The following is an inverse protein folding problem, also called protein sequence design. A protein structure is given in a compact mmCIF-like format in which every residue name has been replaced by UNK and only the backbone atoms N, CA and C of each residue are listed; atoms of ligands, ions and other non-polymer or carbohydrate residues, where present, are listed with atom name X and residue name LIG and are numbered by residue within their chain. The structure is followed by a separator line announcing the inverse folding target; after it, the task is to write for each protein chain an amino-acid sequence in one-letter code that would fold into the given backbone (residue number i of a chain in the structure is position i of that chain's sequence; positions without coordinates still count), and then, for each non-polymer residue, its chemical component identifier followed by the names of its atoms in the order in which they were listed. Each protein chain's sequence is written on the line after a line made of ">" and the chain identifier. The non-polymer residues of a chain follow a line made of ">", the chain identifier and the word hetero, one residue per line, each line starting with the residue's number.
data_IF_461720842317
#
_entry.id   IF_461720842317
#
_cell.length_a   1.000
_cell.length_b   1.000
_cell.length_c   1.000
_cell.angle_alpha   90.00
_cell.angle_beta   90.00
_cell.angle_gamma   90.00
#
_symmetry.space_group_name_H-M   'P 1'
#
loop_
_entity.id
_entity.type
_entity.pdbx_description
1 polymer ?
#
# COMPACT_ATOMS: atom_id res chain seq x y z
N UNK A 1 0.48 11.62 11.69
CA UNK A 1 2.34 11.15 12.49
C UNK A 1 3.40 11.13 11.74
N UNK A 2 3.09 9.90 10.59
CA UNK A 2 4.09 9.73 9.29
C UNK A 2 4.93 10.78 8.71
N UNK A 3 3.56 11.25 8.36
CA UNK A 3 4.11 12.48 6.88
C UNK A 3 4.80 13.74 7.62
N UNK A 4 5.08 13.98 8.80
CA UNK A 4 5.95 14.61 9.37
C UNK A 4 7.11 14.43 9.63
N UNK A 5 7.50 13.20 9.73
CA UNK A 5 9.14 12.39 9.74
C UNK A 5 9.30 11.92 8.70
N UNK A 6 8.74 11.73 7.65
CA UNK A 6 9.20 11.26 6.85
C UNK A 6 10.37 11.13 5.65
N UNK A 7 11.27 12.92 6.35
CA UNK A 7 12.60 13.19 5.87
C UNK A 7 13.31 13.15 6.88
N UNK A 8 13.37 12.03 7.93
CA UNK A 8 13.94 11.78 9.26
C UNK A 8 14.29 10.76 8.88
N UNK A 9 15.60 10.11 9.30
CA UNK A 9 16.09 8.93 8.81
C UNK A 9 16.73 8.90 9.81
N UNK A 10 16.86 7.65 10.93
CA UNK A 10 16.92 7.34 12.39
C UNK A 10 17.06 5.47 12.26
N UNK A 11 18.71 5.39 11.73
CA UNK A 11 18.66 3.96 11.60
C UNK A 11 19.05 3.02 12.30
N UNK A 12 18.41 2.06 13.43
CA UNK A 12 18.72 1.50 14.37
C UNK A 12 20.01 0.16 13.93
N UNK A 13 21.35 0.00 14.72
CA UNK A 13 22.14 -1.10 14.12
C UNK A 13 21.71 -1.96 14.81
N UNK A 14 20.82 -3.24 13.93
CA UNK A 14 20.24 -4.12 14.65
C UNK A 14 20.93 -5.51 13.58
N UNK A 15 20.45 -6.82 14.28
CA UNK A 15 20.70 -8.21 13.46
C UNK A 15 19.74 -7.83 11.92
N UNK A 16 18.32 -7.36 11.90
CA UNK A 16 17.36 -7.30 11.29
C UNK A 16 17.99 -6.15 9.88
N UNK A 17 18.94 -5.72 10.57
CA UNK A 17 19.39 -4.17 9.00
C UNK A 17 20.43 -5.39 8.25
N UNK A 18 21.14 -6.08 8.92
CA UNK A 18 21.87 -7.11 8.35
C UNK A 18 20.85 -8.04 7.35
N UNK A 19 20.13 -8.94 7.91
CA UNK A 19 18.86 -9.44 6.79
C UNK A 19 18.19 -9.04 5.67
N UNK A 20 17.98 -7.64 6.04
CA UNK A 20 17.25 -6.70 5.48
C UNK A 20 18.11 -6.72 3.40
N UNK A 21 19.66 -6.47 4.03
CA UNK A 21 20.50 -6.42 2.98
C UNK A 21 21.44 -7.96 2.44
N UNK A 22 20.96 -9.14 2.83
CA UNK A 22 21.03 -10.46 3.18
C UNK A 22 20.81 -11.00 1.24
N UNK A 23 19.31 -10.69 0.98
CA UNK A 23 19.09 -10.57 -0.42
C UNK A 23 19.24 -9.51 -1.68
N UNK A 24 20.27 -10.05 -2.52
CA UNK A 24 21.05 -8.57 -3.48
C UNK A 24 20.07 -8.36 -4.30
N UNK A 25 18.87 -9.40 -4.75
CA UNK A 25 17.97 -8.94 -5.31
C UNK A 25 16.88 -7.93 -4.90
N UNK A 26 16.84 -8.40 -3.69
CA UNK A 26 15.64 -7.34 -3.23
C UNK A 26 15.86 -5.74 -3.03
N UNK A 27 17.74 -5.56 -2.67
CA UNK A 27 18.33 -4.13 -2.04
C UNK A 27 17.50 -2.97 -2.78
N UNK A 28 17.15 -3.56 -4.03
CA UNK A 28 16.49 -2.37 -5.52
C UNK A 28 15.62 -2.62 -5.66
N UNK A 29 14.38 -3.86 -5.30
CA UNK A 29 13.36 -4.27 -5.63
C UNK A 29 12.41 -2.99 -5.26
N UNK A 30 11.62 -2.72 -6.10
CA UNK A 30 10.42 -2.02 -6.00
C UNK A 30 9.16 -3.29 -5.06
N UNK A 31 9.36 -4.15 -5.14
CA UNK A 31 8.45 -5.58 -4.87
C UNK A 31 8.55 -5.67 -3.59
N UNK A 32 9.30 -4.54 -2.67
CA UNK A 32 9.35 -4.54 -1.29
C UNK A 32 9.04 -3.51 -0.96
N UNK A 33 8.54 -2.90 0.53
CA UNK A 33 8.45 -2.14 1.42
C UNK A 33 9.39 -1.55 2.46
N UNK A 34 9.67 -3.31 2.84
CA UNK A 34 10.47 -3.75 4.15
C UNK A 34 11.26 -2.47 4.50
N UNK A 35 11.26 -1.60 5.02
CA UNK A 35 12.46 -0.68 5.59
C UNK A 35 12.42 -0.25 7.09
N UNK A 36 13.93 -0.35 7.71
CA UNK A 36 14.52 -0.20 8.80
C UNK A 36 14.62 1.36 9.18
N UNK A 37 13.57 1.86 9.74
CA UNK A 37 14.03 3.31 10.37
C UNK A 37 13.38 2.85 11.96
N UNK A 38 13.59 4.38 12.74
CA UNK A 38 12.59 4.88 13.85
C UNK A 38 11.48 5.60 13.39
N UNK A 39 10.64 4.61 13.28
CA UNK A 39 9.37 5.45 12.97
C UNK A 39 7.95 5.79 13.94
N UNK A 40 7.13 6.72 14.20
CA UNK A 40 6.51 7.05 14.98
C UNK A 40 5.38 5.85 14.83
N UNK A 41 4.94 5.29 15.51
CA UNK A 41 3.67 4.49 15.65
C UNK A 41 2.38 5.25 15.81
N UNK A 42 1.46 4.64 15.12
CA UNK A 42 -0.37 5.20 15.57
C UNK A 42 -0.78 4.71 16.55
N UNK A 43 -1.04 5.33 17.13
CA UNK A 43 -2.14 4.71 18.64
C UNK A 43 -3.91 5.24 18.31
N UNK A 44 -4.85 4.57 18.89
CA UNK A 44 -5.98 4.46 18.60
C UNK A 44 -6.12 4.31 19.87
N UNK A 45 -7.39 4.51 19.99
CA UNK A 45 -8.39 4.94 21.26
C UNK A 45 -9.75 4.44 20.78
N UNK A 46 -10.77 3.16 21.77
CA UNK A 46 -11.76 3.13 21.64
C UNK A 46 -12.83 3.72 22.09
N UNK A 47 -13.76 3.81 20.91
CA UNK A 47 -15.10 4.68 20.95
C UNK A 47 -15.80 4.36 22.41
N UNK A 48 -15.98 5.19 23.65
CA UNK A 48 -16.94 4.86 24.29
C UNK A 48 -17.76 6.64 24.84
N UNK A 49 -18.79 6.42 25.33
CA UNK A 49 -19.70 7.46 25.26
C UNK A 49 -19.53 8.19 26.89
N UNK A 50 -18.23 7.62 27.93
CA UNK A 50 -17.82 8.02 28.91
C UNK A 50 -16.12 8.63 28.70
N UNK A 51 -15.94 9.69 28.78
CA UNK A 51 -14.18 10.04 28.61
C UNK A 51 -13.94 10.54 30.22
N UNK A 52 -13.02 9.66 31.07
CA UNK A 52 -12.74 10.32 32.03
C UNK A 52 -11.63 11.14 32.19
N UNK A 53 -10.90 10.70 31.26
CA UNK A 53 -9.73 11.78 31.25
C UNK A 53 -9.39 12.08 29.58
N UNK A 54 -9.35 13.53 28.88
CA UNK A 54 -9.48 13.82 27.06
C UNK A 54 -7.49 13.58 27.29
N UNK A 55 -6.93 13.94 28.35
CA UNK A 55 -5.42 13.93 27.83
C UNK A 55 -4.98 12.90 27.78
N UNK A 56 -5.75 11.35 27.63
CA UNK A 56 -4.82 10.20 27.67
C UNK A 56 -5.71 9.81 25.76
N UNK A 57 -6.43 10.59 25.85
CA UNK A 57 -7.16 10.04 24.10
C UNK A 57 -6.49 10.33 23.12
N UNK A 58 -5.90 9.39 22.41
CA UNK A 58 -5.29 9.00 20.63
C UNK A 58 -6.79 9.21 20.04
N UNK A 59 -6.37 8.99 18.63
CA UNK A 59 -7.35 8.73 17.52
C UNK A 59 -8.12 7.93 18.24
N UNK A 60 -9.60 8.12 17.63
CA UNK A 60 -10.72 6.80 17.62
C UNK A 60 -10.17 5.96 16.89
N UNK A 61 -10.85 5.11 17.83
CA UNK A 61 -10.23 3.42 16.70
C UNK A 61 -11.62 3.48 15.12
N UNK A 62 -10.79 3.36 14.21
CA UNK A 62 -10.80 2.45 12.94
C UNK A 62 -10.32 1.29 12.18
N UNK A 63 -11.41 0.34 11.91
CA UNK A 63 -10.77 -0.76 11.25
C UNK A 63 -9.55 -0.91 9.66
N UNK A 64 -8.65 -0.20 10.35
CA UNK A 64 -7.75 -0.22 8.93
C UNK A 64 -7.54 -0.88 8.06
N UNK A 65 -7.41 -2.49 8.64
CA UNK A 65 -7.43 -3.55 8.05
C UNK A 65 -8.66 -3.74 7.16
N UNK A 66 -9.87 -4.15 7.65
CA UNK A 66 -10.81 -3.87 6.45
C UNK A 66 -11.04 -2.82 5.19
N UNK A 67 -11.00 -1.74 5.44
CA UNK A 67 -10.53 -0.72 4.59
C UNK A 67 -9.65 -0.93 3.62
N UNK A 68 -8.32 -1.47 4.54
CA UNK A 68 -7.61 -2.05 3.33
C UNK A 68 -7.60 -3.06 2.31
N UNK A 69 -8.65 -4.37 2.48
CA UNK A 69 -8.78 -5.07 2.09
C UNK A 69 -10.00 -4.63 1.11
N UNK A 70 -10.99 -4.08 1.33
CA UNK A 70 -11.86 -3.11 0.40
C UNK A 70 -11.73 -2.61 -0.59
N UNK A 71 -10.16 -1.69 -0.25
CA UNK A 71 -9.92 -0.37 -1.14
C UNK A 71 -8.91 -1.24 -2.19
N UNK A 72 -8.29 -2.71 -1.88
CA UNK A 72 -7.48 -3.13 -2.71
C UNK A 72 -8.47 -3.89 -3.73
N UNK A 73 -9.49 -4.47 -3.42
CA UNK A 73 -10.64 -5.48 -4.25
C UNK A 73 -11.42 -4.42 -4.90
N UNK A 74 -11.31 -3.44 -4.25
CA UNK A 74 -12.06 -2.22 -5.48
C UNK A 74 -11.49 -1.72 -6.48
N UNK A 75 -10.51 -1.82 -5.90
CA UNK A 75 -9.19 -1.14 -7.19
C UNK A 75 -9.42 -2.23 -8.58
N UNK A 76 -8.80 -3.64 -7.83
CA UNK A 76 -8.64 -4.51 -8.96
C UNK A 76 -9.92 -4.99 -9.24
N UNK A 77 -11.01 -4.68 -9.31
CA UNK A 77 -12.38 -4.62 -10.25
C UNK A 77 -12.26 -3.55 -11.01
N UNK A 78 -11.89 -2.08 -10.63
CA UNK A 78 -12.53 -1.23 -11.00
C UNK A 78 -11.08 -1.11 -12.37
N UNK A 79 -10.57 -1.63 -12.04
CA UNK A 79 -8.74 -1.67 -13.16
C UNK A 79 -9.73 -2.91 -14.28
N UNK A 80 -10.19 -4.15 -13.68
CA UNK A 80 -10.71 -5.33 -14.75
C UNK A 80 -11.61 -4.92 -15.37
N UNK A 81 -12.81 -3.77 -14.71
CA UNK A 81 -13.87 -3.85 -15.41
C UNK A 81 -13.83 -2.28 -16.54
N UNK A 82 -13.10 -1.95 -16.75
CA UNK A 82 -12.34 -0.48 -17.09
C UNK A 82 -11.09 -1.05 -18.73
N UNK A 83 -10.72 -2.28 -18.85
CA UNK A 83 -9.45 -3.08 -19.32
C UNK A 83 -10.48 -2.74 -21.17
N UNK A 84 -11.94 -2.82 -20.89
CA UNK A 84 -12.83 -2.45 -22.41
C UNK A 84 -13.30 -1.55 -21.80
N UNK A 85 -13.34 -0.35 -23.12
CA UNK A 85 -14.45 0.96 -23.88
C UNK A 85 -16.01 0.81 -22.58
N UNK A 86 -15.85 0.68 -21.57
CA UNK A 86 -16.96 0.95 -20.07
C UNK A 86 -17.56 3.01 -20.75
N UNK A 87 -18.84 2.35 -21.18
CA UNK A 87 -19.61 3.28 -21.58
C UNK A 87 -20.14 4.07 -19.87
N UNK A 88 -20.67 3.39 -19.11
CA UNK A 88 -21.08 3.64 -17.75
C UNK A 88 -20.20 3.43 -16.46
N UNK A 89 -18.91 3.82 -16.21
CA UNK A 89 -17.91 3.59 -15.01
C UNK A 89 -19.09 4.35 -13.70
N UNK A 90 -18.45 3.56 -12.71
CA UNK A 90 -19.38 4.07 -11.35
C UNK A 90 -18.79 5.08 -11.36
N UNK A 91 -19.91 5.93 -10.59
CA UNK A 91 -20.09 7.32 -10.19
C UNK A 91 -19.58 8.13 -11.59
N UNK A 92 -20.20 7.78 -13.05
CA UNK A 92 -20.13 8.42 -14.21
C UNK A 92 -19.09 8.87 -15.05
N UNK A 93 -17.92 8.59 -13.95
CA UNK A 93 -16.64 9.39 -14.78
C UNK A 93 -15.43 8.19 -14.19
N UNK A 94 -14.52 8.39 -14.98
CA UNK A 94 -13.42 7.40 -14.87
C UNK A 94 -12.85 7.87 -13.07
N UNK A 95 -12.80 9.57 -13.35
CA UNK A 95 -11.98 10.36 -11.99
C UNK A 95 -12.95 9.74 -10.64
N UNK A 96 -14.07 9.77 -10.88
CA UNK A 96 -15.03 9.43 -9.55
C UNK A 96 -14.93 8.20 -9.24
N UNK A 97 -14.53 7.21 -10.29
CA UNK A 97 -13.70 5.80 -9.61
C UNK A 97 -12.66 5.53 -8.99
N UNK A 98 -11.55 6.42 -9.99
CA UNK A 98 -10.18 5.99 -9.87
C UNK A 98 -9.55 6.87 -8.40
N UNK A 99 -10.06 8.01 -8.90
CA UNK A 99 -9.26 8.80 -7.30
C UNK A 99 -9.40 8.95 -6.55
N UNK A 100 -10.80 8.68 -5.78
CA UNK A 100 -11.27 8.07 -4.03
C UNK A 100 -10.26 6.77 -4.00
N UNK A 101 -9.84 5.78 -4.81
CA UNK A 101 -9.69 4.61 -4.15
C UNK A 101 -8.27 4.70 -4.73
N UNK A 102 -7.26 5.49 -5.58
CA UNK A 102 -6.17 5.87 -5.34
C UNK A 102 -5.60 6.70 -4.44
N UNK A 103 -6.23 7.79 -3.66
CA UNK A 103 -6.22 8.03 -2.79
C UNK A 103 -5.67 7.79 -1.80
N UNK A 104 -7.02 6.77 -0.99
CA UNK A 104 -7.31 5.43 -0.41
C UNK A 104 -5.84 4.72 -0.08
N UNK A 105 -5.63 4.16 -1.63
CA UNK A 105 -4.84 3.36 -0.97
C UNK A 105 -3.30 4.37 -0.98
N UNK A 106 -3.18 4.89 -1.54
CA UNK A 106 -2.05 6.54 -1.07
C UNK A 106 -2.16 6.51 0.63
N UNK A 107 -3.03 6.96 1.59
CA UNK A 107 -3.39 7.15 2.63
C UNK A 107 -2.88 5.95 3.16
N UNK A 108 -3.47 4.52 2.83
CA UNK A 108 -3.18 3.35 3.60
C UNK A 108 -1.66 3.03 3.54
N UNK A 109 -0.80 2.78 2.51
CA UNK A 109 0.56 3.09 2.30
C UNK A 109 1.29 4.18 3.07
N UNK A 110 1.21 5.30 3.15
CA UNK A 110 2.00 6.49 3.87
C UNK A 110 1.35 5.78 5.48
N UNK A 111 0.74 5.22 6.19
CA UNK A 111 0.58 4.74 7.35
C UNK A 111 0.53 3.51 7.76
N UNK A 112 1.59 2.85 6.24
CA UNK A 112 2.52 1.67 6.64
C UNK A 112 1.26 0.07 6.94
N UNK A 113 0.04 0.21 6.54
CA UNK A 113 -1.04 -0.83 6.93
C UNK A 113 -1.11 -1.66 5.07
N UNK A 114 -0.41 -1.29 4.08
CA UNK A 114 0.03 -2.31 3.53
C UNK A 114 1.45 -2.73 3.65
N UNK A 115 1.48 -4.26 2.86
CA UNK A 115 2.03 -5.04 2.75
C UNK A 115 3.06 -4.96 1.37
N UNK A 116 3.79 -6.03 1.60
CA UNK A 116 4.47 -6.72 -0.06
C UNK A 116 4.10 -7.04 -1.01
N UNK A 117 3.05 -7.99 -0.20
CA UNK A 117 2.02 -8.75 -1.14
C UNK A 117 1.02 -7.52 -1.74
N UNK A 118 0.18 -6.96 -1.01
CA UNK A 118 -0.63 -5.62 -1.19
C UNK A 118 0.47 -5.15 -2.80
N UNK A 119 1.29 -4.90 -2.09
CA UNK A 119 2.07 -3.87 -3.50
C UNK A 119 2.52 -4.54 -4.71
N UNK A 120 2.72 -5.93 -4.34
CA UNK A 120 2.54 -6.95 -5.58
C UNK A 120 1.29 -6.43 -6.32
N UNK A 121 0.38 -6.81 -6.43
CA UNK A 121 -0.98 -6.58 -6.38
C UNK A 121 -1.29 -5.40 -7.03
N UNK A 122 -0.63 -4.04 -6.41
CA UNK A 122 -0.74 -2.58 -7.04
C UNK A 122 0.25 -2.31 -8.40
N UNK A 123 1.54 -3.04 -7.98
CA UNK A 123 1.97 -2.82 -9.23
C UNK A 123 1.50 -3.41 -10.10
N UNK A 124 1.31 -5.21 -10.09
CA UNK A 124 0.65 -6.09 -11.35
C UNK A 124 -0.54 -4.68 -12.18
N UNK A 125 -1.46 -4.45 -11.17
CA UNK A 125 -2.61 -3.27 -11.87
C UNK A 125 -2.15 -2.43 -12.38
N UNK A 126 -0.76 -1.39 -12.18
CA UNK A 126 -0.08 -0.85 -12.93
C UNK A 126 0.30 -1.02 -14.27
N UNK A 127 1.05 -2.08 -14.00
CA UNK A 127 1.91 -2.37 -15.05
C UNK A 127 2.02 -4.34 -15.12
N UNK A 128 1.24 -4.74 -15.81
CA UNK A 128 0.80 -6.17 -15.69
C UNK A 128 2.40 -6.88 -16.82
N UNK A 129 2.94 -6.26 -17.88
CA UNK A 129 4.26 -6.43 -18.34
C UNK A 129 4.94 -6.96 -18.04
N UNK A 130 5.47 -5.99 -16.68
CA UNK A 130 6.60 -5.80 -16.26
C UNK A 130 6.62 -6.31 -14.90
N UNK A 131 5.42 -6.58 -13.81
CA UNK A 131 5.47 -7.21 -13.02
C UNK A 131 4.45 -8.41 -12.63
N UNK A 132 3.62 -8.53 -13.73
CA UNK A 132 3.15 -10.32 -13.31
C UNK A 132 4.19 -11.72 -14.19
N UNK A 133 4.98 -12.14 -12.99
CA UNK A 133 5.54 -13.41 -13.26
C UNK A 133 4.67 -14.10 -14.25
N UNK A 134 3.94 -14.45 -14.44
CA UNK A 134 3.07 -15.04 -15.44
C UNK A 134 3.80 -14.56 -17.10
N UNK A 135 3.44 -13.61 -16.76
CA UNK A 135 3.49 -12.63 -18.39
C UNK A 135 4.85 -12.38 -18.60
N UNK A 136 5.99 -12.05 -17.31
CA UNK A 136 7.17 -11.96 -17.71
C UNK A 136 8.33 -13.40 -18.41
N UNK A 137 7.89 -14.63 -18.17
CA UNK A 137 8.31 -15.49 -18.41
C UNK A 137 7.73 -16.07 -20.05
N UNK A 138 6.63 -15.26 -20.52
CA UNK A 138 6.38 -15.47 -21.63
C UNK A 138 7.10 -14.86 -22.74
N UNK A 139 8.19 -13.71 -22.09
CA UNK A 139 9.84 -13.21 -23.24
C UNK A 139 10.68 -14.53 -23.44
N UNK A 140 10.11 -15.80 -24.40
CA UNK A 140 10.96 -16.50 -24.79
C UNK A 140 11.80 -15.80 -25.80
N UNK A 141 12.66 -14.90 -25.93
CA UNK A 141 13.72 -14.56 -26.80
C UNK A 141 13.51 -14.74 -27.86
N UNK A 142 12.87 -14.16 -29.03
CA UNK A 142 13.29 -14.57 -30.61
C UNK A 142 14.80 -13.67 -31.01
N UNK A 143 15.93 -14.57 -30.82
CA UNK A 143 16.77 -14.27 -30.88
C UNK A 143 16.82 -14.58 -32.66
N UNK A 144 16.65 -13.44 -33.56
CA UNK A 144 17.32 -13.41 -35.03
C UNK A 144 19.12 -12.79 -35.17
#
# INVERSE_FOLDING_TARGET
>A
CREVCKNEYIIPLTQELKDLYEDEAMRHSLRSIQTLSIMPQMTMTEIDEKVENIRNLSSPFFPLQVVKDFSMDALEEAVRINQVHNRDPIGGSNENLFVPLLKLVDKLLMVGIIHDEDLARVLIMVDPQTWDPEKVKGKSINVV
#
